data_IF_911320398353
#
_entry.id   IF_911320398353
#
_cell.length_a   1.000
_cell.length_b   1.000
_cell.length_c   1.000
_cell.angle_alpha   90.00
_cell.angle_beta   90.00
_cell.angle_gamma   90.00
#
_symmetry.space_group_name_H-M   'P 1'
#
loop_
_entity.id
_entity.type
_entity.pdbx_description
1 polymer ?
#
# COMPACT_ATOMS: atom_id res chain seq x y z
N UNK A 1 -0.86 -6.00 -7.92
CA UNK A 1 0.63 -6.52 -8.32
C UNK A 1 0.32 -7.93 -8.56
N UNK A 2 0.08 -9.22 -8.00
CA UNK A 2 -0.24 -10.37 -8.15
C UNK A 2 -0.64 -10.70 -9.28
N UNK A 3 -2.37 -9.73 -9.42
CA UNK A 3 -3.09 -10.13 -10.91
C UNK A 3 -2.33 -9.81 -12.03
N UNK A 4 -1.73 -8.52 -11.78
CA UNK A 4 -1.08 -8.49 -12.75
C UNK A 4 0.24 -9.31 -13.69
N UNK A 5 0.61 -9.82 -12.67
CA UNK A 5 1.82 -10.91 -12.97
C UNK A 5 1.26 -12.14 -13.41
N UNK A 6 0.34 -12.49 -12.29
CA UNK A 6 -0.53 -13.43 -13.18
C UNK A 6 -0.46 -14.04 -14.30
N UNK A 7 -1.49 -12.51 -14.83
CA UNK A 7 -1.61 -12.72 -16.37
C UNK A 7 -0.66 -12.17 -17.32
N UNK A 8 0.47 -12.43 -17.13
CA UNK A 8 1.54 -11.97 -18.12
C UNK A 8 1.69 -13.89 -18.84
N UNK A 9 1.20 -14.75 -18.00
CA UNK A 9 0.70 -15.53 -18.51
C UNK A 9 -0.70 -15.89 -19.26
N UNK A 10 -0.59 -15.99 -21.23
CA UNK A 10 -1.64 -15.53 -21.62
C UNK A 10 -2.87 -16.86 -21.03
N UNK A 11 -2.34 -17.80 -20.86
CA UNK A 11 -3.61 -18.97 -19.84
C UNK A 11 -3.76 -18.42 -19.44
N UNK A 12 -4.03 -17.63 -18.44
CA UNK A 12 -4.07 -17.96 -16.87
C UNK A 12 -5.41 -16.52 -17.29
N UNK A 13 -6.56 -16.37 -16.52
CA UNK A 13 -7.62 -16.02 -16.13
C UNK A 13 -7.36 -15.52 -15.26
N UNK A 14 -7.59 -14.33 -14.62
CA UNK A 14 -7.80 -13.67 -13.16
C UNK A 14 -9.10 -12.60 -13.11
N UNK A 15 -9.84 -13.46 -11.55
CA UNK A 15 -10.84 -12.21 -11.51
C UNK A 15 -10.27 -11.38 -10.25
N UNK A 16 -10.21 -10.39 -10.11
CA UNK A 16 -10.32 -9.40 -8.84
C UNK A 16 -11.55 -8.67 -8.05
N UNK A 17 -11.92 -9.09 -7.14
CA UNK A 17 -12.97 -8.74 -6.55
C UNK A 17 -12.60 -7.45 -5.49
N UNK A 18 -12.93 -6.48 -5.87
CA UNK A 18 -12.85 -5.03 -5.02
C UNK A 18 -13.99 -4.42 -4.32
N UNK A 19 -14.45 -3.90 -3.49
CA UNK A 19 -15.33 -3.54 -2.37
C UNK A 19 -15.84 -2.13 -2.38
N UNK A 20 -14.74 -1.30 -3.31
CA UNK A 20 -15.01 0.05 -4.05
C UNK A 20 -15.30 0.11 -5.62
N UNK A 21 -15.38 1.71 -5.47
CA UNK A 21 -15.03 2.08 -7.11
C UNK A 21 -13.96 1.84 -7.68
N UNK A 22 -13.51 2.00 -9.10
CA UNK A 22 -12.27 2.07 -9.45
C UNK A 22 -11.59 4.19 -9.48
N UNK A 23 -10.82 4.16 -9.41
CA UNK A 23 -10.47 5.74 -9.17
C UNK A 23 -9.85 6.60 -10.75
N UNK A 24 -10.38 5.56 -12.16
CA UNK A 24 -10.11 6.23 -13.22
C UNK A 24 -10.94 7.64 -12.76
N UNK A 25 -10.12 8.54 -13.48
CA UNK A 25 -11.28 10.07 -13.51
C UNK A 25 -11.71 10.58 -12.00
N UNK A 26 -11.27 10.15 -11.03
CA UNK A 26 -11.77 10.99 -9.98
C UNK A 26 -10.68 11.79 -9.21
N UNK A 27 -10.45 12.88 -9.90
CA UNK A 27 -10.04 13.80 -8.64
C UNK A 27 -10.23 14.14 -7.69
N UNK A 28 -10.91 13.60 -6.58
CA UNK A 28 -10.87 13.31 -5.43
C UNK A 28 -9.60 12.69 -4.60
N UNK A 29 -9.33 11.73 -5.20
CA UNK A 29 -8.74 10.60 -5.07
C UNK A 29 -7.06 11.01 -5.74
N UNK A 30 -7.16 11.37 -7.28
CA UNK A 30 -5.55 11.63 -7.72
C UNK A 30 -5.04 12.46 -7.35
N UNK A 31 -5.88 14.19 -7.01
CA UNK A 31 -5.28 15.34 -6.50
C UNK A 31 -4.76 15.08 -5.21
N UNK A 32 -3.50 14.94 -4.34
CA UNK A 32 -2.89 14.89 -3.18
C UNK A 32 -3.29 15.74 -2.51
N UNK A 33 -3.28 16.84 -2.77
CA UNK A 33 -3.88 17.83 -1.83
C UNK A 33 -5.34 17.89 -1.37
N UNK A 34 -5.90 16.94 -2.14
CA UNK A 34 -7.52 16.53 -1.48
C UNK A 34 -7.43 15.17 -0.59
N UNK A 35 -6.54 14.71 -0.37
CA UNK A 35 -6.52 13.80 0.20
C UNK A 35 -7.02 13.64 1.52
N UNK A 36 -7.21 14.75 2.46
CA UNK A 36 -7.74 15.10 3.88
C UNK A 36 -9.09 14.84 3.63
N UNK A 37 -9.43 15.20 2.52
CA UNK A 37 -11.03 14.56 2.15
C UNK A 37 -11.75 13.12 2.09
N UNK A 38 -10.67 12.71 1.92
CA UNK A 38 -10.76 10.99 1.54
C UNK A 38 -11.22 10.12 3.41
N UNK A 39 -10.62 10.58 4.02
CA UNK A 39 -10.12 10.27 5.41
C UNK A 39 -12.00 10.48 6.23
N UNK A 40 -12.29 9.18 6.42
CA UNK A 40 -13.91 9.16 7.01
C UNK A 40 -14.67 9.56 5.58
N UNK A 41 -14.63 9.73 4.69
CA UNK A 41 -15.62 9.83 3.52
C UNK A 41 -16.01 8.72 2.41
N UNK A 42 -16.94 8.92 1.37
CA UNK A 42 -17.34 8.04 1.02
C UNK A 42 -16.56 6.10 0.76
N UNK A 43 -15.22 6.85 -0.08
CA UNK A 43 -14.21 5.91 -0.19
C UNK A 43 -13.32 5.29 1.08
N UNK A 44 -13.91 5.25 2.28
CA UNK A 44 -13.26 5.24 3.55
C UNK A 44 -14.05 3.99 4.65
N UNK A 45 -13.67 2.90 4.26
CA UNK A 45 -14.14 2.14 5.50
C UNK A 45 -14.33 2.30 6.78
N UNK A 46 -13.31 3.52 7.09
CA UNK A 46 -13.38 4.09 8.48
C UNK A 46 -13.77 3.28 9.78
N UNK A 47 -12.64 2.27 10.16
CA UNK A 47 -12.73 1.43 10.93
C UNK A 47 -12.39 2.27 12.01
N UNK A 48 -12.64 2.33 13.27
CA UNK A 48 -12.80 2.75 14.41
C UNK A 48 -12.20 1.55 15.28
N UNK A 49 -11.05 1.77 16.00
CA UNK A 49 -10.38 0.93 17.27
C UNK A 49 -11.75 0.65 18.47
N UNK A 50 -11.42 -0.53 18.80
CA UNK A 50 -12.16 -0.27 20.19
C UNK A 50 -11.68 0.39 21.31
N UNK A 51 -12.36 0.12 22.47
CA UNK A 51 -11.74 0.63 23.52
C UNK A 51 -10.26 0.23 24.04
N UNK A 52 -9.36 1.04 24.20
CA UNK A 52 -8.04 0.66 24.75
C UNK A 52 -7.48 1.06 25.97
N UNK A 53 -7.04 -0.04 26.87
CA UNK A 53 -6.91 0.23 28.45
C UNK A 53 -5.46 1.51 28.87
N UNK A 54 -4.93 1.69 27.92
CA UNK A 54 -4.67 2.86 27.73
C UNK A 54 -4.69 4.13 27.04
N UNK A 55 -5.55 4.42 27.14
CA UNK A 55 -5.75 5.71 25.89
C UNK A 55 -5.96 5.15 24.59
N UNK A 56 -5.97 6.54 23.53
CA UNK A 56 -6.42 6.07 22.01
C UNK A 56 -7.88 4.92 21.75
N UNK A 57 -8.56 4.99 22.42
CA UNK A 57 -10.03 4.41 21.77
C UNK A 57 -10.43 5.36 20.91
N UNK A 58 -10.96 4.54 19.82
CA UNK A 58 -12.24 4.97 18.97
C UNK A 58 -11.40 5.70 18.30
N UNK A 59 -9.71 5.32 17.75
CA UNK A 59 -8.96 6.56 16.57
C UNK A 59 -9.96 5.87 15.63
N UNK A 60 -9.46 6.30 14.25
CA UNK A 60 -9.89 5.84 13.17
C UNK A 60 -8.62 5.34 12.65
N UNK A 61 -9.34 4.76 12.18
CA UNK A 61 -7.73 3.29 11.52
C UNK A 61 -8.57 2.98 9.72
N UNK A 62 -8.63 4.53 8.97
CA UNK A 62 -8.81 4.60 7.96
C UNK A 62 -8.48 3.54 6.91
N UNK A 63 -9.12 2.99 6.22
CA UNK A 63 -9.14 1.94 5.26
C UNK A 63 -9.60 2.14 3.86
N UNK A 64 -9.12 2.32 2.52
CA UNK A 64 -9.22 2.45 1.14
C UNK A 64 -10.57 1.64 1.01
N UNK A 65 -11.76 2.49 0.15
CA UNK A 65 -12.83 1.18 -0.46
C UNK A 65 -12.88 1.96 -1.98
N UNK A 66 -11.81 1.74 -2.54
CA UNK A 66 -11.48 1.72 -4.33
C UNK A 66 -10.06 1.21 -4.63
N UNK A 67 -10.32 0.96 -6.03
CA UNK A 67 -9.19 0.05 -6.40
C UNK A 67 -8.12 0.48 -6.67
N UNK A 68 -7.53 -0.15 -6.07
CA UNK A 68 -5.69 0.41 -5.66
C UNK A 68 -5.86 0.54 -3.76
N UNK A 69 -6.84 0.89 -3.66
CA UNK A 69 -6.75 0.36 -1.80
C UNK A 69 -5.94 1.45 -1.63
N UNK A 70 -5.28 1.01 -0.23
CA UNK A 70 -4.69 2.41 0.88
C UNK A 70 -3.45 3.01 -0.03
N UNK A 71 -3.17 2.26 -1.23
CA UNK A 71 -1.77 3.08 -2.21
C UNK A 71 -2.68 4.56 -2.55
N UNK A 72 -3.97 4.35 -3.26
CA UNK A 72 -4.86 5.54 -3.58
C UNK A 72 -5.32 6.53 -2.58
N UNK A 73 -4.92 6.35 -1.30
CA UNK A 73 -5.28 7.04 -0.01
C UNK A 73 -3.81 7.56 0.86
N UNK A 74 -2.86 7.61 0.58
CA UNK A 74 -2.39 7.73 0.99
C UNK A 74 -1.60 8.93 0.90
N UNK A 75 -0.07 8.98 1.61
CA UNK A 75 0.78 10.10 1.19
C UNK A 75 1.94 10.17 0.12
N UNK A 76 1.85 9.41 -0.46
CA UNK A 76 2.91 9.01 -0.96
C UNK A 76 4.30 9.02 -1.12
N UNK A 77 4.50 8.56 0.01
CA UNK A 77 6.25 8.72 0.65
C UNK A 77 6.66 6.41 0.45
N UNK A 78 7.34 6.70 0.06
CA UNK A 78 7.78 5.31 -0.13
C UNK A 78 9.48 5.44 0.64
N UNK A 79 9.64 4.53 1.37
CA UNK A 79 11.00 4.04 1.52
C UNK A 79 11.48 2.47 0.77
N UNK A 80 12.63 2.54 0.89
CA UNK A 80 13.45 0.83 1.10
C UNK A 80 13.53 0.63 2.41
N UNK A 81 13.34 -0.63 2.94
CA UNK A 81 13.47 -0.80 4.20
C UNK A 81 15.24 -1.41 4.49
N UNK A 82 16.04 -1.23 5.73
CA UNK A 82 17.31 -1.68 5.39
C UNK A 82 17.40 -2.96 5.59
N UNK A 83 18.28 -3.74 5.04
CA UNK A 83 18.58 -4.84 4.84
C UNK A 83 18.38 -5.49 6.42
N UNK A 84 18.69 -5.04 7.32
CA UNK A 84 18.63 -5.82 8.59
C UNK A 84 16.68 -5.89 8.74
N UNK A 85 16.18 -5.43 8.32
CA UNK A 85 14.86 -5.55 8.72
C UNK A 85 14.07 -6.43 8.22
N UNK A 86 14.78 -6.95 6.93
CA UNK A 86 14.62 -8.14 6.30
C UNK A 86 15.15 -9.33 6.71
N UNK A 87 16.05 -9.29 7.29
CA UNK A 87 16.98 -10.39 7.37
C UNK A 87 16.69 -10.66 9.02
N UNK A 88 16.05 -9.92 10.11
CA UNK A 88 15.28 -10.18 11.18
C UNK A 88 13.73 -10.88 10.66
N UNK A 89 13.04 -10.95 9.79
CA UNK A 89 11.68 -11.80 9.40
C UNK A 89 12.65 -13.02 9.18
N UNK A 90 13.43 -13.24 8.60
CA UNK A 90 14.44 -14.42 7.82
C UNK A 90 14.27 -15.21 9.08
N UNK A 91 15.35 -14.78 10.63
CA UNK A 91 15.86 -14.94 11.50
C UNK A 91 14.24 -15.56 12.09
N UNK A 92 13.72 -14.62 12.29
CA UNK A 92 12.31 -14.92 13.08
C UNK A 92 11.23 -15.95 12.03
N UNK A 93 11.93 -16.82 11.28
CA UNK A 93 10.96 -18.27 10.66
C UNK A 93 10.57 -18.11 8.98
N UNK A 94 10.52 -16.61 8.29
CA UNK A 94 10.25 -16.49 7.47
C UNK A 94 11.49 -16.32 6.33
N UNK A 95 11.82 -17.95 6.06
CA UNK A 95 12.37 -18.12 5.43
C UNK A 95 12.56 -17.77 3.64
N UNK A 96 13.77 -17.15 3.52
CA UNK A 96 13.71 -17.19 1.95
C UNK A 96 13.40 -15.49 2.15
N UNK A 97 12.96 -14.53 2.79
CA UNK A 97 12.82 -12.84 3.15
C UNK A 97 13.54 -12.54 3.41
N UNK A 98 15.05 -12.89 3.77
CA UNK A 98 16.05 -11.90 3.80
C UNK A 98 16.49 -11.53 2.91
N UNK A 99 17.09 -10.38 3.12
CA UNK A 99 17.60 -8.94 2.39
C UNK A 99 18.25 -9.43 1.05
N UNK A 100 18.79 -10.14 0.68
CA UNK A 100 19.59 -11.10 -0.74
C UNK A 100 18.62 -11.23 -1.36
N UNK A 101 17.05 -11.83 -1.12
CA UNK A 101 16.36 -12.50 -1.05
C UNK A 101 15.30 -11.25 -1.63
N UNK A 102 15.39 -10.21 -1.22
CA UNK A 102 13.71 -9.55 -1.24
C UNK A 102 14.56 -8.31 -1.91
N UNK A 103 15.91 -7.68 -2.47
CA UNK A 103 16.20 -6.59 -2.93
C UNK A 103 16.29 -6.58 -4.42
N UNK A 104 16.07 -7.79 -4.95
CA UNK A 104 16.10 -8.16 -6.55
C UNK A 104 14.52 -7.68 -6.92
N UNK A 105 13.63 -7.80 -6.00
CA UNK A 105 12.38 -7.59 -6.03
C UNK A 105 12.02 -6.10 -5.73
N UNK A 106 12.69 -5.49 -4.70
CA UNK A 106 12.44 -4.06 -5.09
C UNK A 106 13.28 -3.21 -6.07
N UNK A 107 13.99 -3.87 -6.47
CA UNK A 107 14.51 -3.14 -7.78
C UNK A 107 13.42 -3.41 -9.31
N UNK A 108 13.02 -4.09 -9.31
CA UNK A 108 11.84 -4.05 -10.10
C UNK A 108 10.39 -3.61 -10.05
N UNK A 109 10.37 -2.79 -8.42
CA UNK A 109 9.39 -1.74 -8.26
C UNK A 109 9.67 -0.77 -9.84
N UNK A 110 8.24 -0.06 -10.53
CA UNK A 110 8.31 1.12 -11.20
C UNK A 110 8.70 2.04 -10.31
N UNK A 111 9.60 2.65 -9.69
CA UNK A 111 9.63 3.51 -9.01
C UNK A 111 10.34 4.67 -9.46
N UNK A 112 9.93 5.66 -9.97
CA UNK A 112 10.77 7.03 -10.57
C UNK A 112 10.96 7.50 -9.45
N UNK A 113 12.71 7.39 -8.97
CA UNK A 113 13.05 8.22 -8.02
C UNK A 113 13.60 9.67 -8.99
N UNK A 114 13.17 10.52 -8.24
CA UNK A 114 13.75 12.24 -9.13
C UNK A 114 14.47 12.73 -7.68
N UNK A 115 15.53 12.62 -7.28
CA UNK A 115 16.31 13.90 -6.71
C UNK A 115 15.44 15.40 -6.01
N UNK A 116 15.12 15.65 -5.00
CA UNK A 116 13.85 17.07 -5.27
C UNK A 116 15.43 17.67 -4.95
N UNK A 117 16.74 17.89 -4.56
CA UNK A 117 17.20 18.66 -4.11
C UNK A 117 18.88 18.05 -4.24
N UNK A 118 19.84 18.49 -5.09
CA UNK A 118 21.33 18.24 -4.98
C UNK A 118 22.08 18.09 -3.64
N UNK A 119 22.68 17.22 -3.42
CA UNK A 119 23.15 17.41 -1.64
C UNK A 119 24.30 18.34 -1.90
#
# INVERSE_FOLDING_TARGET
VIASRLTEDPDVTVTVIEGGPTDIDRDDVLTLRRWLGLLGGDLDYDYPTTEQPRGNSHIRHSRARVLGGCSSHNTLISFKPLPGDWDEWAEAGAEGWGAAAMDPYFAKLRNNIVPVDEK
#
